data_IF_906718839574
#
_entry.id   IF_906718839574
#
_cell.length_a   1.000
_cell.length_b   1.000
_cell.length_c   1.000
_cell.angle_alpha   90.00
_cell.angle_beta   90.00
_cell.angle_gamma   90.00
#
_symmetry.space_group_name_H-M   'P 1'
#
loop_
_entity.id
_entity.type
_entity.pdbx_description
1 polymer ?
#
# COMPACT_ATOMS: atom_id res chain seq x y z
N UNK A 1 57.13 -24.97 36.62
CA UNK A 1 56.34 -25.20 36.08
C UNK A 1 55.76 -24.65 35.71
N UNK A 2 55.52 -23.87 34.67
CA UNK A 2 54.53 -22.54 33.93
C UNK A 2 53.46 -22.93 33.50
N UNK A 3 52.06 -22.85 33.80
CA UNK A 3 50.80 -23.24 32.92
C UNK A 3 50.70 -21.81 32.30
N UNK A 4 50.74 -22.17 30.82
CA UNK A 4 50.14 -21.31 29.72
C UNK A 4 48.64 -20.94 29.71
N UNK A 5 47.94 -20.22 29.99
CA UNK A 5 46.43 -20.57 29.79
C UNK A 5 46.01 -19.87 28.47
N UNK A 6 45.42 -20.77 27.80
CA UNK A 6 45.14 -20.56 26.08
C UNK A 6 43.91 -20.07 26.53
N UNK A 7 43.93 -18.32 25.95
CA UNK A 7 42.18 -17.66 25.77
C UNK A 7 42.09 -18.08 24.39
N UNK A 8 40.92 -18.72 23.92
CA UNK A 8 39.65 -18.62 22.79
C UNK A 8 39.80 -17.45 22.24
N UNK A 9 39.80 -16.63 21.45
CA UNK A 9 39.10 -15.42 21.17
C UNK A 9 37.84 -16.25 20.06
N UNK A 10 36.66 -16.17 20.43
CA UNK A 10 35.91 -16.37 19.34
C UNK A 10 35.72 -15.06 18.66
N UNK A 11 35.81 -15.57 17.65
CA UNK A 11 35.67 -14.45 16.67
C UNK A 11 34.13 -14.72 15.70
N UNK A 12 33.24 -13.29 16.87
CA UNK A 12 31.84 -13.34 16.19
C UNK A 12 31.61 -12.39 14.43
N UNK A 13 31.59 -13.37 13.76
CA UNK A 13 31.81 -13.08 12.16
C UNK A 13 30.09 -12.83 12.73
N UNK A 14 30.63 -11.25 12.29
CA UNK A 14 29.36 -9.99 11.78
C UNK A 14 28.84 -9.95 10.24
N UNK A 15 27.81 -11.09 9.95
CA UNK A 15 27.11 -11.34 9.05
C UNK A 15 26.92 -10.12 8.58
N UNK A 16 26.85 -9.08 7.78
CA UNK A 16 26.30 -8.25 7.59
C UNK A 16 25.82 -8.30 5.92
N UNK A 17 24.49 -8.43 6.31
CA UNK A 17 23.16 -8.93 5.04
C UNK A 17 23.43 -7.58 4.15
N UNK A 18 23.76 -7.87 3.20
CA UNK A 18 23.42 -6.89 2.02
C UNK A 18 22.41 -6.25 2.03
N UNK A 19 22.39 -4.80 2.35
CA UNK A 19 21.32 -3.80 2.35
C UNK A 19 20.64 -3.59 0.74
N UNK A 20 19.68 -3.82 0.51
CA UNK A 20 18.96 -4.18 -0.57
C UNK A 20 19.07 -4.80 -2.11
N UNK A 21 18.96 -5.81 -2.40
CA UNK A 21 18.44 -5.74 -3.38
C UNK A 21 16.59 -5.56 -3.93
N UNK A 22 16.67 -4.23 -4.07
CA UNK A 22 15.91 -3.00 -4.44
C UNK A 22 16.26 -3.25 -5.75
N UNK A 23 16.05 -4.11 -6.95
CA UNK A 23 16.43 -4.25 -8.61
C UNK A 23 16.18 -2.67 -8.74
N UNK A 24 17.16 -1.94 -9.24
CA UNK A 24 17.30 -0.51 -9.87
C UNK A 24 16.26 -0.80 -11.01
N UNK A 25 15.18 -0.91 -10.68
CA UNK A 25 14.40 -0.51 -12.04
C UNK A 25 14.43 0.56 -13.19
N UNK A 26 15.12 0.57 -14.10
CA UNK A 26 14.69 1.61 -15.11
C UNK A 26 13.60 2.16 -15.54
N UNK A 27 13.10 2.75 -14.94
CA UNK A 27 11.85 3.21 -15.18
C UNK A 27 11.62 3.90 -16.04
N UNK A 28 12.62 4.31 -17.09
CA UNK A 28 12.45 4.77 -18.20
C UNK A 28 12.14 3.85 -19.42
N UNK A 29 12.24 2.35 -18.86
CA UNK A 29 12.31 1.34 -20.07
C UNK A 29 10.38 0.98 -19.61
N UNK A 30 9.76 1.36 -18.90
CA UNK A 30 8.42 0.98 -18.13
C UNK A 30 7.88 1.40 -19.14
N UNK A 31 6.49 0.35 -19.66
CA UNK A 31 4.99 1.03 -20.40
C UNK A 31 4.19 0.92 -19.52
N UNK A 32 3.02 2.11 -19.81
CA UNK A 32 1.81 2.14 -19.16
C UNK A 32 1.04 1.81 -20.42
N UNK A 33 1.01 0.07 -19.70
CA UNK A 33 -1.05 0.08 -20.29
C UNK A 33 -2.42 0.24 -19.23
N UNK A 34 -2.63 0.68 -20.42
CA UNK A 34 -4.27 1.18 -20.10
C UNK A 34 -5.31 -0.19 -20.03
N UNK A 35 -6.16 -0.38 -19.46
CA UNK A 35 -7.32 -1.87 -19.50
C UNK A 35 -8.36 -1.08 -19.11
N UNK A 36 -9.49 -1.07 -19.62
CA UNK A 36 -10.64 -0.74 -19.85
C UNK A 36 -11.06 -1.72 -18.71
N UNK A 37 -12.23 -0.72 -17.90
CA UNK A 37 -12.53 -1.25 -16.63
C UNK A 37 -14.15 -1.70 -17.33
N UNK A 38 -14.78 -0.57 -18.19
CA UNK A 38 -16.13 -0.45 -18.83
C UNK A 38 -15.98 1.19 -17.95
N UNK A 39 -17.43 1.72 -18.43
CA UNK A 39 -18.33 3.03 -17.48
C UNK A 39 -17.45 4.05 -17.49
N UNK A 40 -16.86 4.31 -19.06
CA UNK A 40 -15.23 4.99 -18.61
C UNK A 40 -14.91 5.02 -17.77
N UNK A 41 -14.12 3.87 -17.20
CA UNK A 41 -13.37 3.27 -16.19
C UNK A 41 -12.15 3.23 -16.53
N UNK A 42 -11.07 3.16 -15.88
CA UNK A 42 -9.77 2.69 -16.42
C UNK A 42 -8.48 2.17 -15.78
N UNK A 43 -7.69 1.33 -15.61
CA UNK A 43 -6.73 0.76 -15.02
C UNK A 43 -5.23 0.84 -15.36
N UNK A 44 -4.68 1.72 -14.93
CA UNK A 44 -3.10 2.10 -15.64
C UNK A 44 -2.04 0.98 -15.06
N UNK A 45 -0.96 -0.04 -15.53
CA UNK A 45 -0.30 -1.03 -15.29
C UNK A 45 1.45 -0.09 -15.40
N UNK A 46 2.09 0.17 -14.61
CA UNK A 46 3.28 0.22 -15.25
C UNK A 46 4.14 -0.42 -13.67
N UNK A 47 5.05 0.81 -13.17
CA UNK A 47 5.76 0.32 -11.86
C UNK A 47 5.25 1.13 -10.70
N UNK A 48 4.85 0.53 -9.85
CA UNK A 48 4.35 0.75 -8.45
C UNK A 48 2.87 0.16 -7.95
N UNK A 49 1.92 1.42 -7.71
CA UNK A 49 0.92 0.85 -7.43
C UNK A 49 0.11 0.64 -8.41
N UNK A 50 -1.13 0.46 -8.46
CA UNK A 50 -2.16 0.34 -10.00
C UNK A 50 -3.10 1.72 -9.79
N UNK A 51 -2.77 2.47 -11.20
CA UNK A 51 -3.74 3.90 -10.94
C UNK A 51 -5.02 3.73 -11.71
N UNK A 52 -6.25 4.29 -11.12
CA UNK A 52 -7.40 4.17 -11.52
C UNK A 52 -7.38 5.58 -12.00
N UNK A 53 -8.23 5.31 -13.60
CA UNK A 53 -8.49 6.79 -14.31
C UNK A 53 -10.10 6.63 -14.34
N UNK A 54 -10.98 7.72 -13.77
CA UNK A 54 -12.37 7.55 -13.96
C UNK A 54 -12.93 8.67 -14.63
N UNK A 55 -13.42 8.69 -15.75
CA UNK A 55 -13.82 9.92 -16.62
C UNK A 55 -15.15 10.54 -16.46
N UNK A 56 -14.98 11.45 -16.34
CA UNK A 56 -16.58 12.08 -15.89
C UNK A 56 -16.99 13.47 -17.22
N UNK A 57 -17.74 14.44 -17.51
CA UNK A 57 -17.98 15.00 -18.61
C UNK A 57 -17.53 16.14 -18.41
N UNK A 58 -16.64 16.78 -17.69
CA UNK A 58 -16.00 17.89 -17.78
C UNK A 58 -14.75 17.44 -16.78
N UNK A 59 -13.93 16.32 -16.96
CA UNK A 59 -12.63 15.96 -16.38
C UNK A 59 -12.41 14.46 -15.84
N UNK A 60 -11.51 14.41 -15.54
CA UNK A 60 -11.01 13.25 -15.25
C UNK A 60 -10.84 12.73 -13.26
N UNK A 61 -11.31 11.66 -12.72
CA UNK A 61 -10.58 11.56 -11.14
C UNK A 61 -9.75 10.74 -11.72
N UNK A 62 -8.66 10.74 -10.55
CA UNK A 62 -6.99 9.54 -10.60
C UNK A 62 -7.30 9.28 -9.31
N UNK A 63 -7.04 8.13 -9.47
CA UNK A 63 -6.65 7.28 -8.09
C UNK A 63 -5.17 6.37 -7.85
N UNK A 64 -3.87 7.24 -7.24
CA UNK A 64 -2.77 7.39 -7.11
C UNK A 64 -1.94 7.61 -8.24
N UNK A 65 -0.37 7.74 -8.48
CA UNK A 65 -0.04 8.73 -9.52
C UNK A 65 1.56 7.82 -9.90
N UNK A 66 1.88 6.84 -9.33
CA UNK A 66 2.88 5.82 -9.14
C UNK A 66 3.93 7.06 -9.01
N UNK A 67 5.28 6.53 -9.86
CA UNK A 67 6.81 7.25 -9.42
C UNK A 67 7.06 8.00 -10.54
N UNK A 68 7.41 9.44 -9.75
CA UNK A 68 7.57 10.95 -10.55
C UNK A 68 8.26 10.35 -11.77
N UNK A 69 9.34 9.30 -12.09
CA UNK A 69 10.02 9.62 -13.12
C UNK A 69 8.55 9.07 -14.53
N UNK A 70 7.70 8.75 -14.23
CA UNK A 70 6.63 8.01 -14.98
C UNK A 70 5.38 9.02 -15.36
N UNK A 71 5.62 9.97 -14.88
CA UNK A 71 4.77 11.09 -14.89
C UNK A 71 4.21 11.67 -16.32
N UNK A 72 4.86 11.84 -17.50
CA UNK A 72 4.86 12.07 -18.31
C UNK A 72 4.14 10.87 -19.57
N UNK A 73 4.76 9.56 -19.28
CA UNK A 73 4.26 8.14 -19.68
C UNK A 73 2.35 7.94 -19.19
N UNK A 74 2.26 8.04 -17.85
CA UNK A 74 1.31 7.63 -17.73
C UNK A 74 0.01 9.02 -18.17
N UNK A 75 0.61 10.72 -18.26
CA UNK A 75 -0.12 11.06 -18.93
C UNK A 75 -0.51 11.25 -20.35
N UNK A 76 0.43 11.03 -21.12
CA UNK A 76 -0.02 10.26 -21.97
C UNK A 76 -0.62 9.44 -22.17
N UNK A 77 -0.77 8.41 -21.18
CA UNK A 77 -1.44 6.92 -21.46
C UNK A 77 -3.24 7.47 -21.22
N UNK A 78 -3.30 8.57 -20.55
CA UNK A 78 -4.83 9.48 -19.86
C UNK A 78 -4.75 9.73 -21.16
N UNK A 79 -4.22 10.67 -21.89
CA UNK A 79 -4.45 11.71 -23.28
C UNK A 79 -4.72 10.85 -24.17
N UNK A 80 -4.85 9.44 -24.40
CA UNK A 80 -5.20 8.61 -25.35
C UNK A 80 -6.57 8.07 -24.68
N UNK A 81 -6.68 8.02 -23.47
CA UNK A 81 -8.40 7.85 -22.79
C UNK A 81 -9.41 8.99 -23.03
N UNK A 82 -8.47 9.94 -22.83
CA UNK A 82 -9.76 11.33 -22.54
C UNK A 82 -8.56 12.59 -22.61
N UNK A 83 -9.39 13.83 -23.57
CA UNK A 83 -8.37 15.03 -23.85
C UNK A 83 -9.13 16.21 -22.19
N UNK A 84 -9.93 15.70 -22.11
CA UNK A 84 -10.24 16.16 -20.49
C UNK A 84 -9.59 16.31 -19.38
N UNK A 85 -9.38 17.22 -18.64
CA UNK A 85 -8.25 17.65 -17.33
C UNK A 85 -8.36 16.34 -16.46
N UNK A 86 -7.01 16.45 -15.54
CA UNK A 86 -7.36 15.67 -14.75
C UNK A 86 -7.76 16.64 -13.49
N UNK A 87 -8.97 16.35 -13.07
CA UNK A 87 -9.53 17.61 -11.57
C UNK A 87 -8.76 17.28 -10.79
N UNK A 88 -8.60 16.02 -10.09
CA UNK A 88 -8.67 15.26 -8.88
C UNK A 88 -7.61 14.26 -9.21
N UNK A 89 -6.63 14.08 -8.39
CA UNK A 89 -5.13 13.18 -8.14
C UNK A 89 -5.60 12.51 -6.39
N UNK A 90 -6.48 11.45 -6.21
CA UNK A 90 -6.79 11.01 -4.94
C UNK A 90 -5.54 10.25 -4.59
N UNK A 91 -4.57 10.58 -3.31
CA UNK A 91 -3.91 9.55 -2.51
C UNK A 91 -4.24 8.44 -2.07
N UNK A 92 -4.39 7.16 -2.15
CA UNK A 92 -4.58 6.16 -1.52
C UNK A 92 -3.98 5.96 0.12
N UNK A 93 -2.82 6.15 -0.13
CA UNK A 93 -1.97 6.43 1.16
C UNK A 93 -0.81 7.04 0.69
N UNK A 94 0.37 7.44 1.85
CA UNK A 94 1.79 8.00 1.86
C UNK A 94 2.80 7.46 0.57
N UNK A 95 2.90 6.21 0.41
CA UNK A 95 3.93 5.73 0.03
C UNK A 95 4.48 6.07 -1.37
N UNK A 96 5.63 6.71 -1.75
CA UNK A 96 6.15 6.82 -2.66
C UNK A 96 5.69 6.48 -4.32
N UNK A 97 5.40 4.98 -4.18
CA UNK A 97 4.90 4.44 -5.46
C UNK A 97 3.54 4.80 -5.40
N UNK A 98 3.01 5.32 -4.79
CA UNK A 98 1.59 5.94 -5.54
C UNK A 98 1.52 7.46 -5.23
N UNK A 99 2.29 8.09 -4.69
CA UNK A 99 2.58 9.62 -4.54
C UNK A 99 3.60 9.96 -5.12
N UNK A 100 4.27 9.51 -5.91
CA UNK A 100 5.62 9.78 -6.41
C UNK A 100 5.27 11.01 -7.50
N UNK A 101 4.02 11.04 -8.45
CA UNK A 101 3.20 11.56 -9.38
C UNK A 101 2.69 13.18 -9.19
N UNK A 102 2.72 13.54 -7.50
CA UNK A 102 1.78 14.47 -7.14
C UNK A 102 2.23 15.68 -7.36
N UNK A 103 3.53 15.62 -7.22
CA UNK A 103 3.96 17.33 -7.92
C UNK A 103 4.06 17.68 -9.21
N UNK A 104 3.81 16.40 -10.49
CA UNK A 104 3.78 16.48 -11.66
C UNK A 104 2.18 17.12 -12.13
N UNK A 105 1.20 16.21 -11.06
CA UNK A 105 0.04 16.74 -11.95
C UNK A 105 -0.58 17.72 -11.03
N UNK A 106 0.20 17.81 -9.97
CA UNK A 106 -0.63 19.25 -9.87
C UNK A 106 0.08 20.24 -10.49
N UNK A 107 1.47 20.50 -10.88
CA UNK A 107 2.52 21.18 -12.14
C UNK A 107 0.72 21.35 -13.23
N UNK A 108 0.56 20.31 -13.88
CA UNK A 108 -0.86 20.30 -14.56
C UNK A 108 -2.20 20.39 -14.84
N UNK A 109 -2.16 21.09 -12.97
CA UNK A 109 -2.91 21.80 -12.36
C UNK A 109 -4.63 20.74 -12.15
N UNK A 110 -3.71 19.31 -11.69
CA UNK A 110 -4.81 18.61 -10.56
C UNK A 110 -4.93 19.16 -9.24
N UNK A 111 -5.89 18.92 -8.34
CA UNK A 111 -5.89 18.79 -7.09
C UNK A 111 -5.49 17.57 -6.48
N UNK A 112 -4.28 17.29 -5.86
CA UNK A 112 -4.23 16.23 -4.94
C UNK A 112 -5.01 16.14 -3.88
N UNK A 113 -5.57 15.60 -3.25
CA UNK A 113 -7.09 14.90 -2.36
C UNK A 113 -6.02 13.76 -1.81
N UNK A 114 -6.33 14.02 -0.30
CA UNK A 114 -5.79 12.75 0.51
C UNK A 114 -6.83 13.04 2.11
N UNK A 115 -6.42 11.92 2.85
CA UNK A 115 -6.42 11.79 4.45
C UNK A 115 -5.51 12.46 4.96
N UNK A 116 -5.71 13.27 6.02
CA UNK A 116 -4.99 14.25 6.53
C UNK A 116 -3.70 13.72 7.00
N UNK A 117 -3.40 12.61 7.43
CA UNK A 117 -2.37 12.02 7.91
C UNK A 117 -1.08 11.50 6.51
N UNK A 118 -1.58 11.32 5.31
CA UNK A 118 -1.00 11.10 4.27
C UNK A 118 0.11 12.67 4.40
N UNK A 119 -1.39 13.62 4.14
CA UNK A 119 -0.01 15.02 4.08
C UNK A 119 1.07 15.15 4.94
N UNK A 120 0.44 14.79 6.16
CA UNK A 120 1.46 14.75 7.60
C UNK A 120 3.10 14.22 7.43
N UNK A 121 2.39 12.83 7.17
CA UNK A 121 3.36 11.78 6.30
C UNK A 121 4.39 12.20 5.58
N UNK A 122 3.87 13.25 4.38
CA UNK A 122 4.79 13.13 3.12
C UNK A 122 5.76 14.75 3.69
N UNK A 123 4.98 15.21 4.58
CA UNK A 123 5.56 17.24 5.27
C UNK A 123 6.67 16.45 6.09
N UNK A 124 6.41 15.95 6.61
CA UNK A 124 7.42 15.33 8.35
C UNK A 124 8.39 14.15 7.54
N UNK A 125 8.26 12.99 6.56
CA UNK A 125 9.08 12.14 6.02
C UNK A 125 8.91 11.04 7.03
N UNK A 126 9.43 10.22 6.53
CA UNK A 126 8.86 8.77 7.36
C UNK A 126 10.35 7.91 8.08
N UNK A 127 10.08 6.38 8.35
CA UNK A 127 10.80 5.25 8.81
C UNK A 127 9.80 4.17 8.34
N UNK A 128 11.09 3.45 8.04
CA UNK A 128 10.35 2.16 7.38
C UNK A 128 10.75 1.41 9.07
N UNK A 129 9.69 0.74 9.41
CA UNK A 129 9.53 0.04 10.51
C UNK A 129 10.47 -1.45 10.28
N UNK A 130 10.61 -1.75 9.28
CA UNK A 130 11.34 -3.22 9.05
C UNK A 130 12.81 -3.10 8.54
N UNK A 131 12.99 -2.19 8.21
CA UNK A 131 14.51 -1.72 7.59
C UNK A 131 15.26 -0.98 8.27
N UNK A 132 14.58 0.67 8.91
CA UNK A 132 14.85 1.77 9.74
C UNK A 132 15.76 2.61 8.67
N UNK A 133 15.02 2.48 7.47
CA UNK A 133 15.39 3.41 6.56
C UNK A 133 14.64 4.61 6.60
N UNK A 134 15.38 5.94 6.97
CA UNK A 134 14.97 7.17 6.28
C UNK A 134 14.15 7.35 5.19
N UNK A 135 12.67 8.25 5.38
CA UNK A 135 12.56 8.69 4.14
C UNK A 135 12.45 10.14 4.23
N UNK A 136 13.00 11.30 3.68
CA UNK A 136 12.91 12.67 3.75
C UNK A 136 11.32 12.88 3.05
N UNK A 137 11.28 14.15 4.03
CA UNK A 137 10.03 15.39 3.63
C UNK A 137 10.45 15.22 2.23
N UNK A 138 8.80 15.31 1.08
CA UNK A 138 8.61 15.54 0.27
C UNK A 138 8.54 16.75 -0.08
N UNK A 139 8.90 17.45 -1.80
CA UNK A 139 9.01 19.08 -2.18
C UNK A 139 7.63 19.65 -1.74
N UNK A 140 7.54 20.59 -1.22
CA UNK A 140 5.93 21.56 -1.15
C UNK A 140 5.02 21.33 -2.16
N UNK A 141 5.73 21.48 -3.38
CA UNK A 141 4.67 20.98 -4.54
C UNK A 141 3.76 19.75 -4.67
N UNK A 142 4.49 18.64 -3.92
CA UNK A 142 3.83 17.12 -3.58
C UNK A 142 2.84 16.70 -2.84
N UNK A 143 3.04 17.74 -1.72
CA UNK A 143 2.02 17.64 -0.71
C UNK A 143 0.20 18.02 -1.16
N UNK A 144 -0.45 17.21 -0.83
CA UNK A 144 -1.93 17.11 -0.99
C UNK A 144 -2.25 18.44 -0.89
N UNK A 145 -3.17 19.19 -1.65
CA UNK A 145 -4.03 20.32 -1.71
C UNK A 145 -4.75 20.55 -0.69
N UNK A 146 -5.54 19.03 -0.90
CA UNK A 146 -7.05 19.21 -0.04
C UNK A 146 -7.33 18.00 0.53
N UNK A 147 -7.02 18.10 2.11
CA UNK A 147 -7.09 16.96 2.80
C UNK A 147 -8.46 16.99 3.71
N UNK A 148 -8.79 15.43 3.80
CA UNK A 148 -9.72 15.45 4.97
C UNK A 148 -9.56 14.44 5.86
N UNK A 149 -10.52 14.94 7.01
CA UNK A 149 -9.87 14.31 8.45
C UNK A 149 -11.48 13.67 8.79
N UNK A 150 -10.72 12.05 8.55
CA UNK A 150 -12.06 11.35 9.42
C UNK A 150 -12.72 10.86 8.38
N UNK A 151 -13.74 9.68 8.86
CA UNK A 151 -15.18 9.57 8.03
C UNK A 151 -14.86 9.23 6.73
N UNK A 152 -15.39 10.23 6.03
CA UNK A 152 -15.37 9.88 4.22
C UNK A 152 -15.98 11.14 3.51
N UNK A 153 -15.38 11.38 2.31
CA UNK A 153 -15.71 12.88 1.32
C UNK A 153 -15.99 11.89 -0.35
N UNK A 154 -17.12 12.51 -0.52
CA UNK A 154 -17.70 12.31 -2.00
C UNK A 154 -16.74 13.64 -2.94
N UNK A 155 -16.04 13.29 -4.23
CA UNK A 155 -16.26 14.38 -5.05
C UNK A 155 -16.87 13.68 -6.16
N UNK A 156 -17.14 14.84 -7.10
CA UNK A 156 -18.04 14.60 -8.10
C UNK A 156 -16.88 15.25 -9.04
N UNK A 157 -17.16 14.97 -10.54
CA UNK A 157 -16.86 15.52 -11.87
C UNK A 157 -17.59 15.52 -12.86
N UNK A 158 -17.82 16.37 -13.35
CA UNK A 158 -19.02 16.12 -14.24
C UNK A 158 -20.13 14.96 -14.39
N UNK A 159 -20.42 14.82 -12.66
CA UNK A 159 -21.29 13.29 -12.59
C UNK A 159 -20.75 12.23 -12.10
N UNK A 160 -19.30 12.03 -12.46
CA UNK A 160 -18.86 11.06 -11.86
C UNK A 160 -18.38 11.34 -10.93
N UNK A 161 -18.54 9.98 -9.77
CA UNK A 161 -18.60 10.10 -8.24
C UNK A 161 -17.44 9.24 -7.91
N UNK A 162 -17.10 9.74 -7.49
CA UNK A 162 -15.84 9.10 -6.03
C UNK A 162 -15.92 9.50 -4.42
N UNK A 163 -16.46 8.14 -4.08
CA UNK A 163 -16.60 7.88 -2.68
C UNK A 163 -15.39 7.59 -1.93
N UNK A 164 -14.65 8.65 -1.08
CA UNK A 164 -13.59 8.29 -0.24
C UNK A 164 -13.78 7.82 1.18
N UNK A 165 -12.96 6.52 1.79
CA UNK A 165 -13.30 6.62 2.70
C UNK A 165 -11.99 6.02 3.69
N UNK A 166 -11.96 7.00 4.89
CA UNK A 166 -10.51 6.45 5.56
C UNK A 166 -11.00 5.02 6.59
N UNK A 167 -9.37 4.78 6.55
CA UNK A 167 -9.68 3.36 7.17
C UNK A 167 -8.56 3.46 8.13
N UNK A 168 -8.98 3.60 9.19
CA UNK A 168 -8.08 3.96 10.44
C UNK A 168 -6.70 2.66 10.70
N UNK A 169 -5.48 3.10 10.95
CA UNK A 169 -4.83 1.67 11.38
C UNK A 169 -4.84 0.70 10.25
N UNK A 170 -4.32 0.75 9.15
CA UNK A 170 -4.77 -0.69 8.26
C UNK A 170 -3.07 -0.71 7.83
N UNK A 171 -2.83 -0.10 6.62
CA UNK A 171 -1.04 -0.47 5.63
C UNK A 171 -1.15 0.48 6.57
N UNK A 172 -1.12 1.87 6.24
CA UNK A 172 -1.02 3.07 7.17
C UNK A 172 -2.05 3.19 8.03
N UNK A 173 -1.62 4.94 8.67
CA UNK A 173 -2.48 5.39 9.47
C UNK A 173 -3.47 6.54 8.16
N UNK A 174 -3.12 6.48 7.58
CA UNK A 174 -3.85 7.77 6.22
C UNK A 174 -4.54 7.12 5.08
N UNK A 175 -4.92 5.44 5.19
CA UNK A 175 -5.42 5.28 4.48
C UNK A 175 -6.80 5.55 3.89
N UNK A 176 -6.76 5.34 2.82
CA UNK A 176 -8.36 5.96 1.96
C UNK A 176 -8.50 4.54 0.83
N UNK A 177 -9.78 4.19 0.71
CA UNK A 177 -10.60 3.52 -0.30
C UNK A 177 -11.59 4.35 -0.76
N UNK A 178 -11.31 3.92 -2.66
CA UNK A 178 -11.89 4.95 -3.14
C UNK A 178 -13.30 4.02 -3.76
N UNK A 179 -14.50 4.20 -4.02
CA UNK A 179 -15.40 3.39 -4.35
C UNK A 179 -16.25 4.72 -5.32
N UNK A 180 -16.53 3.63 -7.01
CA UNK A 180 -16.88 4.23 -8.14
C UNK A 180 -18.35 3.63 -7.99
N UNK A 181 -19.47 3.91 -7.81
CA UNK A 181 -20.50 3.07 -7.59
C UNK A 181 -20.84 3.17 -8.96
N UNK A 182 -21.13 3.82 -9.63
CA UNK A 182 -21.49 3.94 -11.47
C UNK A 182 -20.92 2.61 -12.03
N UNK A 183 -19.42 2.66 -11.85
CA UNK A 183 -18.80 1.25 -12.76
C UNK A 183 -18.73 0.55 -12.13
N UNK A 184 -19.16 0.15 -10.66
CA UNK A 184 -19.19 -0.57 -9.73
C UNK A 184 -17.32 -1.78 -9.30
N UNK A 185 -16.32 0.05 -9.52
CA UNK A 185 -15.58 -0.10 -9.20
C UNK A 185 -14.56 -0.08 -7.59
N UNK A 186 -14.10 -1.12 -6.59
CA UNK A 186 -13.36 -0.80 -5.72
C UNK A 186 -11.61 -0.42 -5.79
N UNK A 187 -11.69 0.22 -5.06
CA UNK A 187 -9.75 0.94 -4.97
C UNK A 187 -9.36 0.73 -3.51
N UNK A 188 -8.44 0.00 -3.33
CA UNK A 188 -8.56 -0.59 -2.19
C UNK A 188 -6.87 -0.44 -1.33
N UNK A 189 -6.41 0.43 -2.54
CA UNK A 189 -5.06 0.90 -2.16
C UNK A 189 -4.40 -0.54 -1.59
N UNK A 190 -3.33 0.12 -0.52
CA UNK A 190 -2.10 -0.74 -0.10
C UNK A 190 -3.02 -1.67 1.01
N UNK A 191 -4.47 -1.51 1.05
CA UNK A 191 -4.92 -2.63 2.48
C UNK A 191 -5.30 -3.51 2.08
N UNK A 192 -5.02 -3.73 0.51
CA UNK A 192 -5.27 -5.14 0.10
C UNK A 192 -4.57 -5.18 -1.14
N UNK A 193 -3.47 -6.32 -1.59
CA UNK A 193 -3.27 -7.01 -3.46
C UNK A 193 -3.76 -8.18 -3.52
N UNK A 194 -3.34 -8.54 -4.68
CA UNK A 194 -3.99 -9.20 -5.22
C UNK A 194 -2.78 -10.03 -6.04
N UNK A 195 -1.54 -10.62 -5.39
CA UNK A 195 -0.07 -10.70 -6.09
C UNK A 195 0.45 -11.91 -5.70
N UNK A 196 -0.74 -12.65 -4.34
CA UNK A 196 -0.45 -13.62 -3.52
C UNK A 196 0.52 -13.67 -2.50
N UNK A 197 1.15 -12.35 -2.21
CA UNK A 197 2.11 -12.05 -1.21
C UNK A 197 1.45 -11.57 0.03
N UNK A 198 2.36 -11.93 1.39
CA UNK A 198 1.99 -10.74 2.56
C UNK A 198 2.23 -9.56 2.25
N UNK A 199 0.84 -8.51 2.77
CA UNK A 199 0.56 -7.33 2.60
C UNK A 199 1.86 -6.74 3.40
N UNK A 200 2.55 -5.82 2.87
CA UNK A 200 3.07 -5.06 4.34
C UNK A 200 1.93 -4.24 5.10
N UNK A 201 2.57 -4.08 6.68
CA UNK A 201 2.00 -3.08 7.29
C UNK A 201 3.11 -2.35 7.79
N UNK A 202 2.83 -1.39 7.60
CA UNK A 202 3.75 -0.27 8.06
C UNK A 202 3.27 0.24 9.29
N UNK A 203 3.81 -0.71 10.49
CA UNK A 203 3.87 -0.41 12.08
C UNK A 203 4.27 0.68 12.27
N UNK A 204 5.36 1.39 12.27
CA UNK A 204 6.00 2.43 11.94
C UNK A 204 5.50 3.83 12.32
N UNK A 205 4.18 3.80 10.96
CA UNK A 205 3.49 4.68 10.77
C UNK A 205 1.55 4.75 10.60
N UNK A 206 2.05 4.03 11.82
CA UNK A 206 0.33 3.43 11.89
C UNK A 206 -0.14 2.19 11.09
N UNK A 207 0.36 1.18 10.61
CA UNK A 207 0.22 0.05 10.35
C UNK A 207 -0.76 -0.78 11.43
N UNK A 208 -1.61 -1.40 10.97
CA UNK A 208 -2.11 -2.23 11.74
C UNK A 208 -2.99 -3.52 11.22
N UNK A 209 -2.81 -5.02 11.84
CA UNK A 209 -3.30 -6.27 11.18
C UNK A 209 -4.84 -5.84 11.47
N UNK A 210 -5.22 -5.59 12.78
CA UNK A 210 -6.43 -5.10 12.93
C UNK A 210 -7.42 -4.85 12.31
N UNK A 211 -6.65 -3.24 11.89
CA UNK A 211 -7.01 -2.42 10.16
C UNK A 211 -7.56 -2.85 9.74
N UNK A 212 -6.31 -3.45 8.94
CA UNK A 212 -6.37 -4.13 7.70
C UNK A 212 -7.66 -5.76 7.53
N UNK A 213 -7.76 -6.35 8.43
CA UNK A 213 -9.23 -6.90 8.85
C UNK A 213 -10.39 -6.41 8.93
N UNK A 214 -10.67 -5.13 9.31
CA UNK A 214 -11.57 -4.42 9.28
C UNK A 214 -11.70 -3.48 8.04
N UNK A 215 -10.61 -3.12 7.25
CA UNK A 215 -10.62 -2.84 5.85
C UNK A 215 -11.36 -3.89 4.88
N UNK A 216 -10.86 -5.51 5.08
CA UNK A 216 -10.95 -6.14 4.11
C UNK A 216 -12.84 -6.94 4.21
N UNK A 217 -13.13 -6.96 5.49
CA UNK A 217 -14.80 -7.17 6.16
C UNK A 217 -15.24 -5.83 5.54
N UNK A 218 -15.02 -4.62 5.33
CA UNK A 218 -15.81 -3.36 4.96
C UNK A 218 -15.98 -3.99 3.55
N UNK A 219 -14.71 -4.09 3.03
CA UNK A 219 -14.81 -4.41 1.30
C UNK A 219 -15.98 -5.78 0.73
N UNK A 220 -16.00 -7.16 1.83
CA UNK A 220 -16.83 -8.12 1.71
C UNK A 220 -18.32 -7.35 1.44
N UNK A 221 -18.61 -6.63 2.93
CA UNK A 221 -20.03 -6.15 2.43
C UNK A 221 -20.16 -5.04 1.50
N UNK A 222 -19.76 -4.16 0.74
CA UNK A 222 -19.71 -3.25 -0.52
C UNK A 222 -19.90 -4.31 -1.72
N UNK A 223 -18.75 -4.78 -1.97
CA UNK A 223 -18.67 -5.63 -2.87
C UNK A 223 -19.52 -6.51 -3.20
N UNK A 224 -20.00 -6.52 -4.31
CA UNK A 224 -20.86 -7.51 -5.52
C UNK A 224 -19.72 -8.57 -5.94
N UNK A 225 -20.09 -9.95 -6.39
CA UNK A 225 -19.48 -10.73 -7.37
C UNK A 225 -19.33 -9.98 -8.40
N UNK A 226 -19.82 -9.19 -9.00
CA UNK A 226 -19.08 -8.37 -9.89
C UNK A 226 -18.56 -6.71 -9.54
N UNK A 227 -18.07 -6.81 -8.60
CA UNK A 227 -17.27 -5.73 -8.35
C UNK A 227 -16.08 -6.11 -8.88
N UNK A 228 -15.39 -4.98 -9.48
CA UNK A 228 -13.92 -4.97 -9.90
C UNK A 228 -12.98 -4.18 -8.87
N UNK A 229 -12.30 -5.08 -8.27
CA UNK A 229 -11.49 -4.35 -6.89
C UNK A 229 -10.37 -4.36 -7.63
N UNK A 230 -9.82 -3.12 -7.61
CA UNK A 230 -8.35 -2.60 -7.94
C UNK A 230 -7.87 -2.64 -6.55
N UNK A 231 -6.56 -3.06 -6.41
CA UNK A 231 -5.85 -3.30 -5.30
C UNK A 231 -4.73 -2.51 -5.67
N UNK A 232 -4.16 -2.05 -4.51
CA UNK A 232 -2.89 -0.83 -5.23
C UNK A 232 -1.60 -2.03 -5.97
N UNK A 233 -1.58 -2.80 -5.70
CA UNK A 233 -0.98 -4.33 -6.39
C UNK A 233 -1.30 -5.24 -6.79
N UNK A 234 -1.05 -5.71 -7.99
CA UNK A 234 -1.46 -7.19 -8.69
C UNK A 234 -2.68 -6.84 -9.51
N UNK A 235 -2.99 -8.23 -10.44
CA UNK A 235 -4.15 -7.70 -11.25
C UNK A 235 -5.48 -7.50 -10.39
N UNK A 236 -6.48 -7.42 -11.04
CA UNK A 236 -8.06 -6.84 -11.19
C UNK A 236 -8.30 -8.20 -9.73
N UNK A 237 -8.99 -8.14 -8.82
CA UNK A 237 -9.28 -8.99 -7.68
C UNK A 237 -10.97 -8.59 -7.88
N UNK A 238 -11.39 -9.98 -7.23
CA UNK A 238 -12.95 -10.27 -7.14
C UNK A 238 -13.05 -10.57 -5.49
N UNK A 239 -14.54 -10.47 -5.14
CA UNK A 239 -14.71 -10.50 -3.90
C UNK A 239 -13.87 -11.64 -3.35
N UNK A 240 -14.18 -12.95 -4.32
CA UNK A 240 -13.84 -14.32 -3.54
C UNK A 240 -12.19 -13.63 -3.06
N UNK A 241 -11.06 -13.21 -3.96
CA UNK A 241 -10.03 -12.73 -3.50
C UNK A 241 -10.17 -11.90 -2.32
N UNK A 242 -10.91 -11.30 -2.03
CA UNK A 242 -10.79 -10.31 -0.65
C UNK A 242 -11.59 -11.32 0.64
N UNK A 243 -11.82 -12.56 0.21
CA UNK A 243 -12.36 -13.22 1.25
C UNK A 243 -11.48 -14.01 1.84
N UNK A 244 -10.41 -14.46 1.05
CA UNK A 244 -9.16 -15.43 0.91
C UNK A 244 -8.05 -14.35 1.60
N UNK A 245 -7.67 -13.03 1.11
CA UNK A 245 -7.17 -12.48 1.79
C UNK A 245 -7.04 -12.08 3.45
N UNK A 246 -8.68 -11.82 3.65
CA UNK A 246 -9.16 -11.32 4.99
C UNK A 246 -8.98 -12.82 5.53
N UNK A 247 -9.58 -14.08 5.11
CA UNK A 247 -9.24 -15.39 5.86
C UNK A 247 -7.59 -15.41 6.50
N UNK A 248 -6.52 -14.97 5.41
CA UNK A 248 -5.09 -15.49 5.84
C UNK A 248 -4.70 -13.97 6.71
N UNK A 249 -5.36 -12.81 6.28
CA UNK A 249 -4.88 -11.77 7.83
C UNK A 249 -5.89 -12.17 9.35
N UNK A 250 -6.83 -12.95 9.35
CA UNK A 250 -7.02 -13.35 10.30
C UNK A 250 -6.23 -14.57 11.45
N UNK A 251 -5.97 -15.41 10.62
CA UNK A 251 -4.98 -16.39 10.77
C UNK A 251 -3.79 -15.95 11.37
N UNK A 252 -2.89 -15.19 10.57
CA UNK A 252 -2.11 -14.57 11.10
C UNK A 252 -2.56 -13.78 12.31
N UNK A 253 -3.61 -12.80 12.30
CA UNK A 253 -3.33 -11.90 13.81
C UNK A 253 -3.66 -13.14 15.21
N UNK A 254 -4.66 -14.17 14.68
CA UNK A 254 -5.10 -14.91 15.77
C UNK A 254 -3.75 -16.10 16.42
N UNK A 255 -3.10 -16.18 15.39
CA UNK A 255 -1.67 -17.40 15.60
C UNK A 255 -0.69 -16.29 16.49
N UNK A 256 -0.23 -15.34 16.16
CA UNK A 256 0.36 -14.17 16.30
C UNK A 256 0.26 -13.31 17.56
N UNK A 257 -0.79 -12.90 17.67
CA UNK A 257 -1.73 -12.81 19.13
C UNK A 257 -1.55 -13.68 19.91
N UNK A 258 -2.36 -14.85 20.16
CA UNK A 258 -1.83 -15.74 20.79
C UNK A 258 -0.43 -15.67 21.71
N UNK A 259 0.50 -16.16 20.89
CA UNK A 259 2.21 -16.16 21.13
C UNK A 259 2.58 -14.76 22.04
N UNK A 260 2.26 -13.39 21.59
CA UNK A 260 2.46 -12.11 22.07
C UNK A 260 1.56 -12.41 23.41
N UNK A 261 0.25 -12.74 23.28
CA UNK A 261 -0.26 -12.64 24.54
C UNK A 261 0.28 -13.32 25.72
N UNK A 262 0.68 -14.91 25.41
CA UNK A 262 1.43 -15.53 26.40
C UNK A 262 3.11 -15.13 26.92
N UNK A 263 3.72 -13.70 26.13
CA UNK A 263 4.63 -13.02 26.27
C UNK A 263 5.30 -13.33 25.71
N UNK A 264 5.53 -14.02 24.56
CA UNK A 264 6.61 -14.35 23.45
C UNK A 264 7.30 -13.77 22.81
N UNK A 265 8.42 -13.08 22.69
CA UNK A 265 9.30 -12.16 22.19
C UNK A 265 9.21 -12.01 20.94
N UNK A 266 9.43 -11.18 20.13
CA UNK A 266 9.88 -11.24 18.31
C UNK A 266 10.79 -12.24 18.01
N UNK A 267 11.87 -12.71 18.51
CA UNK A 267 12.62 -13.70 18.18
C UNK A 267 12.27 -14.96 18.54
N UNK A 268 11.17 -15.32 19.76
CA UNK A 268 10.52 -16.79 19.81
C UNK A 268 9.39 -17.00 18.32
N UNK A 269 8.40 -15.65 18.53
CA UNK A 269 7.54 -15.75 17.42
C UNK A 269 8.23 -15.89 15.93
N UNK A 270 9.39 -15.48 15.95
CA UNK A 270 10.31 -15.87 14.37
C UNK A 270 10.64 -17.22 14.36
N UNK A 271 11.21 -17.63 15.42
CA UNK A 271 11.67 -19.26 15.76
C UNK A 271 10.74 -19.99 15.10
N UNK A 272 9.82 -19.79 16.20
CA UNK A 272 8.37 -20.81 15.70
C UNK A 272 7.30 -20.62 14.81
N UNK A 273 7.88 -19.91 13.72
CA UNK A 273 6.98 -19.77 12.46
C UNK A 273 5.71 -20.07 12.54
N UNK A 274 4.70 -19.56 13.31
CA UNK A 274 3.34 -20.01 13.22
C UNK A 274 2.23 -19.71 12.17
N UNK A 275 2.89 -19.13 11.04
CA UNK A 275 2.40 -19.13 9.63
C UNK A 275 3.21 -19.97 8.95
N UNK A 276 3.87 -21.16 9.02
CA UNK A 276 4.66 -22.03 8.08
C UNK A 276 3.84 -22.63 7.01
N UNK A 277 2.44 -22.73 6.81
CA UNK A 277 1.60 -23.70 6.26
C UNK A 277 0.78 -22.57 5.43
N UNK A 278 1.17 -21.04 5.72
CA UNK A 278 0.76 -20.02 4.68
C UNK A 278 1.55 -19.42 3.84
N UNK A 279 2.89 -19.58 4.47
CA UNK A 279 4.04 -19.10 3.57
C UNK A 279 4.11 -19.84 2.44
N UNK A 280 4.23 -20.82 2.12
CA UNK A 280 3.86 -21.43 0.73
C UNK A 280 3.17 -20.83 -0.32
N UNK A 281 1.82 -20.49 0.48
CA UNK A 281 0.79 -19.27 -0.60
C UNK A 281 1.44 -18.10 -1.00
N UNK A 282 1.76 -17.64 0.40
CA UNK A 282 1.86 -15.81 0.37
C UNK A 282 3.15 -15.83 0.81
N UNK A 283 4.00 -16.16 1.01
CA UNK A 283 5.65 -15.77 0.90
C UNK A 283 6.24 -15.93 -0.18
N UNK A 284 6.88 -14.74 -0.26
CA UNK A 284 7.67 -14.53 -2.16
C UNK A 284 9.24 -15.51 -1.64
N UNK A 285 9.35 -15.45 -0.10
CA UNK A 285 10.70 -16.23 -0.12
C UNK A 285 10.76 -15.96 1.72
N UNK A 286 11.57 -16.52 2.46
CA UNK A 286 11.82 -16.74 4.03
C UNK A 286 11.91 -15.35 4.51
N UNK A 287 12.53 -14.36 3.91
CA UNK A 287 12.85 -13.28 4.59
C UNK A 287 11.47 -12.59 4.34
N UNK A 288 11.02 -12.74 3.38
CA UNK A 288 9.29 -12.26 3.38
C UNK A 288 8.30 -12.87 4.31
N UNK A 289 8.37 -14.16 4.76
CA UNK A 289 7.81 -14.57 5.67
C UNK A 289 8.02 -13.97 7.29
N UNK A 290 9.33 -13.70 7.68
CA UNK A 290 10.17 -13.12 8.88
C UNK A 290 9.46 -11.77 9.03
N UNK A 291 9.75 -10.85 7.45
CA UNK A 291 9.14 -9.60 7.84
C UNK A 291 7.94 -9.56 8.29
N UNK A 292 6.55 -10.43 7.08
CA UNK A 292 5.42 -10.23 7.84
C UNK A 292 5.23 -10.57 9.66
N UNK A 293 5.94 -11.34 9.87
CA UNK A 293 5.62 -12.26 11.48
C UNK A 293 6.47 -10.68 11.97
N UNK A 294 7.67 -10.01 11.86
CA UNK A 294 7.74 -9.02 12.37
C UNK A 294 6.75 -7.95 12.43
N UNK A 295 6.07 -7.49 11.03
CA UNK A 295 4.93 -6.20 11.08
C UNK A 295 3.92 -6.68 11.66
N UNK A 296 3.27 -7.86 11.74
CA UNK A 296 2.29 -8.42 12.66
C UNK A 296 1.98 -8.35 14.18
N UNK A 297 3.48 -8.74 14.59
CA UNK A 297 4.08 -9.21 16.26
C UNK A 297 4.24 -7.19 16.26
N UNK A 298 4.65 -6.46 15.72
CA UNK A 298 5.03 -4.75 15.85
C UNK A 298 3.89 -4.26 16.15
N UNK A 299 2.36 -4.36 15.11
CA UNK A 299 1.38 -3.92 15.40
C UNK A 299 0.56 -4.10 16.93
N UNK A 300 0.83 -4.85 17.21
CA UNK A 300 0.08 -5.18 18.55
C UNK A 300 0.57 -4.39 19.63
N UNK A 301 2.28 -3.92 19.87
CA UNK A 301 2.58 -3.21 20.77
C UNK A 301 2.45 -1.71 20.50
N UNK A 302 1.29 -1.07 19.81
CA UNK A 302 0.57 -0.40 19.91
C UNK A 302 -0.76 -0.53 20.74
N UNK A 303 -0.93 0.16 21.73
CA UNK A 303 -2.11 0.05 22.44
C UNK A 303 -2.82 1.56 22.65
#
# INVERSE_FOLDING_TARGET
MARVALALFAAAAAFALPANAQQNIDLSKVEIRTIDLGHNTYRLEGQGGNITVAVGSDGIIMVDGQFAPLHDKIKTAIAAISPLPIRYLINTHFHGDHTGGNEGFQKDGATVVAQDNVRVRLAAGTTNGVTGAKVPPVSPGALPKQTYIGGSMTLDVGGRKAELTHVTNAHTDGDTWVYFPDANVLCTGDTMNNTKRYQTIDFANGGDIRGMIRATETYLKVASDDTKVMTGHGPLAKKADISEFNAMLKTARERVQKMFDEGKSEAEVIAARPLRDLDATWAASDEAAVAFLKMVYNSFKRS
#
